data_IF_909321467218
#
_entry.id   IF_909321467218
#
_cell.length_a   1.000
_cell.length_b   1.000
_cell.length_c   1.000
_cell.angle_alpha   90.00
_cell.angle_beta   90.00
_cell.angle_gamma   90.00
#
_symmetry.space_group_name_H-M   'P 1'
#
loop_
_entity.id
_entity.type
_entity.pdbx_description
1 polymer ?
#
# COMPACT_ATOMS: atom_id res chain seq x y z
N UNK A 1 -2.79 45.48 -35.21
CA UNK A 1 -2.12 45.46 -33.64
C UNK A 1 -2.70 44.82 -32.80
N UNK A 2 -2.82 43.35 -32.46
CA UNK A 2 -3.87 42.94 -30.90
C UNK A 2 -3.43 41.78 -31.10
N UNK A 3 -2.11 41.19 -31.93
CA UNK A 3 -1.78 40.34 -31.86
C UNK A 3 -0.65 39.97 -30.48
N UNK A 4 -0.01 41.15 -30.65
CA UNK A 4 0.96 41.14 -29.98
C UNK A 4 0.59 40.74 -28.30
N UNK A 5 -0.47 41.71 -28.26
CA UNK A 5 -1.24 41.98 -26.21
C UNK A 5 -1.56 40.60 -26.20
N UNK A 6 -2.43 39.82 -26.88
CA UNK A 6 -3.14 38.94 -26.36
C UNK A 6 -1.67 37.84 -25.60
N UNK A 7 -0.48 37.83 -26.50
CA UNK A 7 0.74 36.88 -25.66
C UNK A 7 1.12 37.51 -24.26
N UNK A 8 1.08 38.77 -23.87
CA UNK A 8 1.62 39.35 -23.07
C UNK A 8 0.63 39.26 -21.92
N UNK A 9 -0.71 39.05 -22.22
CA UNK A 9 -2.06 38.32 -21.46
C UNK A 9 -1.94 37.50 -20.99
N UNK A 10 -1.66 36.52 -22.19
CA UNK A 10 -1.63 35.17 -21.40
C UNK A 10 -0.36 34.73 -20.65
N UNK A 11 0.57 35.35 -21.22
CA UNK A 11 2.30 35.34 -19.86
C UNK A 11 1.79 35.68 -18.51
N UNK A 12 1.09 36.75 -18.27
CA UNK A 12 0.64 37.39 -17.43
C UNK A 12 0.13 36.96 -16.57
N UNK A 13 -1.18 35.44 -16.99
CA UNK A 13 -2.20 35.49 -16.51
C UNK A 13 -1.35 33.67 -16.19
N UNK A 14 -0.76 33.47 -17.12
CA UNK A 14 0.15 32.19 -15.98
C UNK A 14 0.70 31.94 -15.03
N UNK A 15 1.37 33.29 -15.06
CA UNK A 15 2.26 34.09 -14.09
C UNK A 15 1.51 34.06 -12.44
N UNK A 16 0.23 34.71 -12.76
CA UNK A 16 -0.25 34.86 -11.66
C UNK A 16 -1.17 33.68 -11.43
N UNK A 17 -1.48 32.71 -12.39
CA UNK A 17 -1.86 30.99 -11.49
C UNK A 17 -0.84 30.57 -11.10
N UNK A 18 0.61 30.55 -11.75
CA UNK A 18 1.62 30.17 -10.77
C UNK A 18 1.87 30.19 -9.11
N UNK A 19 1.39 31.40 -9.02
CA UNK A 19 1.23 32.38 -7.87
C UNK A 19 0.74 31.61 -7.21
N UNK A 20 -0.52 31.57 -7.84
CA UNK A 20 -1.94 31.89 -6.80
C UNK A 20 -1.90 29.78 -6.22
N UNK A 21 -1.38 29.18 -7.15
CA UNK A 21 -1.08 27.86 -7.08
C UNK A 21 -0.06 27.20 -5.57
N UNK A 22 1.12 28.07 -5.62
CA UNK A 22 2.24 28.03 -5.04
C UNK A 22 2.54 28.63 -3.37
N UNK A 23 1.22 29.94 -3.68
CA UNK A 23 1.32 30.68 -2.39
C UNK A 23 1.07 30.02 -1.09
N UNK A 24 -0.41 29.02 -0.65
CA UNK A 24 -1.04 28.63 -0.10
C UNK A 24 0.51 27.67 0.22
N UNK A 25 1.46 27.14 0.08
CA UNK A 25 2.36 26.09 -0.04
C UNK A 25 2.91 27.06 0.88
N UNK A 26 3.72 28.37 0.36
CA UNK A 26 4.73 28.98 0.95
C UNK A 26 4.48 29.43 2.34
N UNK A 27 2.87 29.85 2.24
CA UNK A 27 2.11 29.84 3.99
C UNK A 27 2.28 29.04 4.57
N UNK A 28 1.90 28.01 4.37
CA UNK A 28 2.31 26.93 5.66
C UNK A 28 3.25 26.49 5.53
N UNK A 29 4.45 26.60 5.07
CA UNK A 29 6.34 26.60 5.23
C UNK A 29 6.59 27.34 6.30
N UNK A 30 6.35 28.79 5.95
CA UNK A 30 6.23 29.88 7.01
C UNK A 30 6.04 29.31 8.64
N UNK A 31 4.08 29.01 7.97
CA UNK A 31 3.64 28.74 9.52
C UNK A 31 4.09 27.77 10.27
N UNK A 32 5.20 26.48 9.99
CA UNK A 32 5.92 25.32 10.36
C UNK A 32 6.82 26.05 11.36
N UNK A 33 7.07 27.15 10.96
CA UNK A 33 8.37 28.21 11.79
C UNK A 33 7.63 29.00 12.67
N UNK A 34 6.44 29.18 13.01
CA UNK A 34 6.04 30.31 13.91
C UNK A 34 5.75 28.95 14.98
N UNK A 35 5.52 29.74 16.21
CA UNK A 35 5.34 29.04 17.57
C UNK A 35 4.39 28.83 18.01
N UNK A 36 3.27 28.13 17.31
CA UNK A 36 1.81 28.06 17.84
C UNK A 36 2.51 27.14 19.32
N UNK A 37 1.68 27.38 20.38
CA UNK A 37 2.04 27.07 21.63
C UNK A 37 0.66 25.87 21.47
N UNK A 38 0.90 24.79 21.07
CA UNK A 38 0.50 23.47 21.42
C UNK A 38 -0.17 23.13 23.17
N UNK A 39 -1.55 24.32 23.09
CA UNK A 39 -1.77 23.50 24.19
C UNK A 39 -2.06 22.24 24.32
N UNK A 40 -1.13 21.36 25.07
CA UNK A 40 -1.37 19.77 25.27
C UNK A 40 -3.17 19.53 26.09
N UNK A 41 -3.92 19.03 25.09
CA UNK A 41 -4.99 18.62 26.15
C UNK A 41 -4.76 17.16 27.02
N UNK A 42 -4.43 17.86 28.26
CA UNK A 42 -4.05 17.17 29.24
C UNK A 42 -5.86 16.82 29.82
N UNK A 43 -6.49 15.85 29.74
CA UNK A 43 -7.85 15.23 29.68
C UNK A 43 -8.53 15.30 31.56
N UNK A 44 -8.26 16.73 31.31
CA UNK A 44 -8.72 16.82 32.75
C UNK A 44 -10.81 16.71 32.50
N UNK A 45 -11.48 15.46 32.70
CA UNK A 45 -12.85 15.67 33.00
C UNK A 45 -13.13 16.91 33.63
N UNK A 46 -14.22 17.35 33.38
CA UNK A 46 -14.74 18.17 33.81
C UNK A 46 -15.15 19.82 33.05
N UNK A 47 -15.01 19.94 32.20
CA UNK A 47 -15.15 21.40 31.47
C UNK A 47 -15.99 21.15 30.22
N UNK A 48 -17.31 21.87 30.71
CA UNK A 48 -18.01 22.00 28.94
C UNK A 48 -18.06 23.01 28.29
N UNK A 49 -16.75 23.48 28.32
CA UNK A 49 -16.34 24.92 27.56
C UNK A 49 -15.93 24.81 25.82
N UNK A 50 -17.00 25.46 25.42
CA UNK A 50 -16.47 25.25 23.46
C UNK A 50 -14.64 25.63 23.76
N UNK A 51 -14.04 24.67 23.13
CA UNK A 51 -12.41 25.44 23.50
C UNK A 51 -12.58 26.14 22.72
N UNK A 52 -11.79 27.24 22.87
CA UNK A 52 -11.28 28.36 22.30
C UNK A 52 -11.13 28.20 20.48
N UNK A 53 -11.88 29.24 19.77
CA UNK A 53 -11.53 28.87 18.52
C UNK A 53 -10.32 28.56 18.16
N UNK A 54 -10.29 27.30 17.91
CA UNK A 54 -8.70 26.82 17.07
C UNK A 54 -8.24 27.29 16.33
N UNK A 55 -6.98 27.94 16.54
CA UNK A 55 -6.80 28.87 15.90
C UNK A 55 -5.66 28.26 14.69
N UNK A 56 -5.61 26.90 15.42
CA UNK A 56 -4.84 26.27 14.42
C UNK A 56 -4.76 26.23 12.80
N UNK A 57 -3.77 26.57 12.00
CA UNK A 57 -4.64 26.86 10.17
C UNK A 57 -4.48 25.23 9.86
N UNK A 58 -5.38 24.73 10.01
CA UNK A 58 -5.38 23.47 9.61
C UNK A 58 -5.65 23.92 7.41
N UNK A 59 -4.73 24.05 7.06
CA UNK A 59 -4.83 24.16 5.39
C UNK A 59 -4.74 22.67 5.20
N UNK A 60 -5.90 21.97 4.81
CA UNK A 60 -6.46 20.27 4.45
C UNK A 60 -7.37 19.58 5.57
N UNK A 61 -8.55 20.86 5.68
CA UNK A 61 -9.91 20.19 6.58
C UNK A 61 -10.37 19.99 5.93
N UNK A 62 -10.33 19.86 4.59
CA UNK A 62 -11.17 18.74 3.58
C UNK A 62 -10.26 17.48 3.28
N UNK A 63 -10.87 16.24 3.24
CA UNK A 63 -9.84 15.14 2.65
C UNK A 63 -9.92 15.16 0.97
N UNK A 64 -9.38 15.98 0.35
CA UNK A 64 -9.59 16.03 -1.24
C UNK A 64 -9.21 14.37 -1.71
N UNK A 65 -8.70 13.70 -0.77
CA UNK A 65 -8.55 12.15 -1.54
C UNK A 65 -9.09 10.89 -0.60
N UNK A 66 -10.15 10.15 -1.36
CA UNK A 66 -10.39 9.29 -0.59
C UNK A 66 -10.25 8.15 -0.12
N UNK A 67 -9.85 7.88 1.18
CA UNK A 67 -8.94 7.26 1.59
C UNK A 67 -9.48 5.31 1.28
N UNK A 68 -7.93 4.83 0.48
CA UNK A 68 -8.55 3.27 -0.20
C UNK A 68 -8.27 2.51 1.05
N UNK A 69 -9.28 1.78 1.58
CA UNK A 69 -9.28 1.00 2.63
C UNK A 69 -9.35 -0.64 1.76
N UNK A 70 -8.35 -1.55 1.98
CA UNK A 70 -8.29 -2.81 1.61
C UNK A 70 -8.83 -3.49 2.21
N UNK A 71 -9.97 -3.91 1.85
CA UNK A 71 -11.01 -4.88 3.57
C UNK A 71 -10.70 -6.32 3.12
N UNK A 72 -9.58 -6.98 3.79
CA UNK A 72 -9.46 -7.84 3.91
C UNK A 72 -10.48 -9.15 4.39
N UNK A 73 -10.96 -9.48 3.71
CA UNK A 73 -12.00 -10.88 3.91
C UNK A 73 -10.93 -11.61 4.69
N UNK A 74 -11.60 -11.98 5.68
CA UNK A 74 -11.24 -13.27 6.31
C UNK A 74 -11.72 -14.12 5.95
N UNK A 75 -11.34 -15.49 5.42
CA UNK A 75 -11.66 -16.44 4.81
C UNK A 75 -11.25 -17.55 6.22
N UNK A 76 -12.31 -18.36 6.61
CA UNK A 76 -11.88 -19.32 7.32
C UNK A 76 -11.25 -20.95 6.25
N UNK A 77 -10.24 -21.19 6.76
CA UNK A 77 -9.50 -22.34 6.04
C UNK A 77 -10.45 -23.48 6.05
N UNK A 78 -11.26 -24.57 5.40
CA UNK A 78 -11.91 -25.53 5.80
C UNK A 78 -10.68 -26.88 5.90
N UNK A 79 -9.95 -27.16 7.21
CA UNK A 79 -9.24 -28.25 7.56
C UNK A 79 -9.96 -29.57 6.37
N UNK A 80 -9.32 -30.27 5.91
CA UNK A 80 -9.85 -31.19 5.29
C UNK A 80 -9.22 -32.24 6.37
N UNK A 81 -9.46 -33.03 6.99
CA UNK A 81 -9.10 -34.23 7.49
C UNK A 81 -8.92 -35.41 6.84
N UNK A 82 -7.49 -35.56 6.51
CA UNK A 82 -7.24 -36.85 5.63
C UNK A 82 -7.51 -38.21 6.17
N UNK A 83 -8.87 -38.69 5.92
CA UNK A 83 -9.36 -39.77 5.92
C UNK A 83 -9.08 -40.85 5.50
N UNK A 84 -8.03 -40.75 4.43
CA UNK A 84 -6.88 -42.04 4.05
C UNK A 84 -6.01 -42.52 5.15
N UNK A 85 -6.11 -44.07 4.98
CA UNK A 85 -5.03 -44.81 5.46
C UNK A 85 -3.81 -44.46 5.11
N UNK A 86 -2.85 -44.11 4.99
CA UNK A 86 -1.48 -44.17 4.65
C UNK A 86 -0.53 -45.74 4.33
N UNK A 87 -1.52 -46.40 3.50
CA UNK A 87 -0.72 -48.18 3.00
C UNK A 87 0.66 -47.60 2.84
N UNK A 88 1.45 -47.89 3.92
CA UNK A 88 3.26 -48.40 3.85
C UNK A 88 2.95 -49.62 3.08
N UNK A 89 3.19 -49.30 1.62
CA UNK A 89 3.24 -50.86 0.86
C UNK A 89 3.41 -51.88 1.38
N UNK A 90 2.29 -52.85 2.24
CA UNK A 90 3.17 -53.82 2.25
C UNK A 90 3.61 -54.99 1.52
N UNK A 91 4.18 -54.69 0.40
CA UNK A 91 5.01 -55.67 -0.82
C UNK A 91 6.12 -56.05 -0.16
N UNK A 92 6.05 -57.11 0.68
CA UNK A 92 7.68 -57.30 0.78
C UNK A 92 8.07 -58.73 -0.61
N UNK A 93 8.84 -58.29 -1.61
CA UNK A 93 9.55 -59.47 -2.55
C UNK A 93 10.16 -60.37 -1.29
N UNK A 94 9.61 -61.74 -1.64
CA UNK A 94 10.07 -62.72 -1.36
C UNK A 94 11.41 -62.71 -1.74
N UNK A 95 11.93 -62.20 -2.50
CA UNK A 95 13.61 -62.55 -3.22
C UNK A 95 14.05 -60.93 -3.15
N UNK A 96 15.07 -60.84 -2.67
CA UNK A 96 15.96 -59.93 -2.93
C UNK A 96 16.92 -59.95 -4.05
N UNK A 97 16.59 -61.46 -5.36
CA UNK A 97 17.29 -61.25 -6.64
C UNK A 97 15.78 -60.32 -7.54
N UNK A 98 16.23 -59.11 -7.98
CA UNK A 98 15.46 -58.26 -8.74
C UNK A 98 16.59 -58.57 -10.35
N UNK A 99 15.82 -59.37 -11.21
CA UNK A 99 16.61 -60.03 -12.55
C UNK A 99 16.64 -58.44 -13.12
N UNK A 100 17.50 -57.56 -13.48
CA UNK A 100 17.84 -56.52 -14.02
C UNK A 100 17.02 -56.87 -15.24
N UNK A 101 15.99 -55.91 -16.12
CA UNK A 101 15.74 -56.00 -17.36
C UNK A 101 16.64 -55.93 -18.43
N UNK A 102 17.98 -55.90 -18.19
CA UNK A 102 19.50 -56.13 -19.27
C UNK A 102 19.41 -56.92 -19.30
N UNK A 103 19.39 -57.79 -18.40
CA UNK A 103 19.78 -59.19 -18.01
C UNK A 103 19.80 -60.38 -18.83
N UNK A 104 18.96 -60.02 -20.08
CA UNK A 104 18.52 -60.39 -21.46
C UNK A 104 19.14 -59.95 -22.13
N UNK A 105 19.65 -58.86 -22.63
CA UNK A 105 19.77 -58.28 -24.15
C UNK A 105 21.29 -58.61 -23.93
N UNK A 106 21.51 -59.02 -25.18
CA UNK A 106 22.83 -59.06 -25.44
C UNK A 106 23.84 -57.92 -25.82
N UNK A 107 25.30 -58.44 -25.70
CA UNK A 107 26.11 -57.04 -25.67
C UNK A 107 26.14 -56.33 -26.76
N UNK A 108 26.26 -54.85 -26.40
CA UNK A 108 26.11 -53.93 -27.60
C UNK A 108 27.21 -54.27 -28.80
N UNK A 109 27.40 -54.19 -30.11
CA UNK A 109 28.07 -54.19 -31.53
C UNK A 109 28.62 -52.66 -30.93
N UNK A 110 30.00 -53.53 -31.17
CA UNK A 110 31.05 -51.75 -31.40
C UNK A 110 30.32 -51.46 -32.58
N UNK A 111 29.80 -50.27 -32.74
CA UNK A 111 30.32 -49.11 -34.05
C UNK A 111 31.53 -48.73 -34.19
#
# INVERSE_FOLDING_TARGET
MNLEKSHIIFKVLTVILVITILTPSLVKFGHVFENHQHDFCVDNLEQTHLHSLDIDCEFYKFKINNPFTINTIAYDLVSIENNHKVYTSQYQFISDFQRLPFALRGPPRLV
#
